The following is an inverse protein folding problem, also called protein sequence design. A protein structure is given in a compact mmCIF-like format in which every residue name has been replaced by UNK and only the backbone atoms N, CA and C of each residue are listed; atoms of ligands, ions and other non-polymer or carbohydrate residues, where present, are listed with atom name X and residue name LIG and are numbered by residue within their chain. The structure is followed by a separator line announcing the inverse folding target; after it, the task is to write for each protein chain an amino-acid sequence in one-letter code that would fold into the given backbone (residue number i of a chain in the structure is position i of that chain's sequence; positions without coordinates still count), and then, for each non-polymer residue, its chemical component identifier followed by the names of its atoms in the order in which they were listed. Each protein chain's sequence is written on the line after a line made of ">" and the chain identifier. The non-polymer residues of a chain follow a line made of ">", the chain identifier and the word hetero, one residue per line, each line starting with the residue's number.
data_IF_785687004068
#
_entry.id   IF_785687004068
#
_cell.length_a   1.000
_cell.length_b   1.000
_cell.length_c   1.000
_cell.angle_alpha   90.00
_cell.angle_beta   90.00
_cell.angle_gamma   90.00
#
_symmetry.space_group_name_H-M   'P 1'
#
loop_
_entity.id
_entity.type
_entity.pdbx_description
1 polymer ?
#
# COMPACT_ATOMS: atom_id res chain seq x y z
N UNK A 1 27.40 2.94 -9.11
CA UNK A 1 27.63 2.28 -8.12
C UNK A 1 28.71 2.36 -7.06
N UNK A 2 28.17 2.65 -5.79
CA UNK A 2 29.21 3.42 -4.82
C UNK A 2 29.46 2.32 -3.66
N UNK A 3 30.82 2.84 -2.94
CA UNK A 3 30.92 1.51 -2.06
C UNK A 3 31.70 2.36 -1.03
N UNK A 4 31.05 1.31 -0.14
CA UNK A 4 31.29 1.91 1.46
C UNK A 4 31.74 1.18 2.70
N UNK A 5 33.15 1.59 3.37
CA UNK A 5 33.35 0.99 4.50
C UNK A 5 32.53 1.27 5.90
N UNK A 6 32.15 0.35 6.13
CA UNK A 6 31.34 0.12 7.29
C UNK A 6 32.25 -0.14 8.49
N UNK A 7 32.58 0.18 9.14
CA UNK A 7 33.51 0.27 10.70
C UNK A 7 33.07 0.49 11.56
N UNK A 8 33.57 1.35 12.40
CA UNK A 8 33.59 2.64 13.63
C UNK A 8 32.64 4.01 13.21
N UNK A 9 33.06 4.04 11.88
CA UNK A 9 32.38 5.15 10.99
C UNK A 9 32.03 4.47 9.81
N UNK A 10 31.12 5.47 8.88
CA UNK A 10 30.36 5.12 7.60
C UNK A 10 31.45 6.04 6.91
N UNK A 11 31.85 5.59 5.90
CA UNK A 11 33.09 6.18 4.32
C UNK A 11 33.08 5.19 3.45
N UNK A 12 32.24 6.72 2.63
CA UNK A 12 32.45 6.15 0.96
C UNK A 12 34.11 6.18 0.42
N UNK A 13 34.16 5.24 -0.75
CA UNK A 13 35.30 5.03 -0.95
C UNK A 13 34.90 5.27 -2.81
N UNK A 14 36.46 5.82 -3.17
CA UNK A 14 36.45 5.96 -4.72
C UNK A 14 36.64 5.38 -5.44
N UNK A 15 37.20 4.04 -4.81
CA UNK A 15 37.82 2.91 -5.61
C UNK A 15 37.78 1.61 -4.54
N UNK A 16 37.67 0.39 -4.87
CA UNK A 16 37.88 -0.53 -4.77
C UNK A 16 38.77 -0.55 -3.98
N UNK A 17 39.19 -1.03 -2.35
CA UNK A 17 40.59 -1.21 -1.85
C UNK A 17 40.93 -2.18 -2.33
N UNK A 18 42.39 -2.33 -1.94
CA UNK A 18 43.34 -3.23 -2.11
C UNK A 18 43.25 -4.20 -1.49
N UNK A 19 42.80 -4.06 -0.17
CA UNK A 19 42.43 -5.29 0.78
C UNK A 19 41.49 -5.28 1.56
N UNK A 20 40.97 -5.95 2.63
CA UNK A 20 39.84 -5.72 3.57
C UNK A 20 40.51 -5.00 4.88
N UNK A 21 39.90 -4.15 5.45
CA UNK A 21 40.67 -3.74 6.86
C UNK A 21 40.23 -4.99 8.21
N UNK A 22 40.58 -5.08 8.76
CA UNK A 22 40.87 -6.54 9.82
C UNK A 22 39.09 -6.04 10.32
N UNK A 23 38.44 -5.44 10.54
CA UNK A 23 37.61 -5.26 11.11
C UNK A 23 36.78 -4.38 10.48
N UNK A 24 35.47 -4.41 10.11
CA UNK A 24 34.39 -3.84 9.46
C UNK A 24 33.54 -4.60 8.33
N UNK A 25 33.58 -4.10 7.03
CA UNK A 25 32.62 -4.24 6.00
C UNK A 25 32.28 -3.85 4.69
N UNK A 26 32.76 -4.01 3.83
CA UNK A 26 32.08 -3.63 2.60
C UNK A 26 30.66 -3.28 1.99
N UNK A 27 30.06 -2.40 1.80
CA UNK A 27 28.59 -2.25 1.36
C UNK A 27 29.32 -1.92 0.03
N UNK A 28 28.55 -2.41 -1.09
CA UNK A 28 28.81 -2.21 -2.43
C UNK A 28 27.41 -1.87 -3.13
N UNK A 29 26.78 -0.63 -3.37
CA UNK A 29 25.42 -0.85 -4.19
C UNK A 29 25.66 -0.54 -5.73
N UNK A 30 24.27 -0.95 -6.50
CA UNK A 30 25.08 -0.87 -7.71
C UNK A 30 23.45 -0.70 -8.25
N UNK A 31 22.60 0.09 -9.37
CA UNK A 31 21.62 -0.10 -9.79
C UNK A 31 22.03 -1.25 -10.81
N UNK A 32 20.95 -2.14 -11.24
CA UNK A 32 20.65 -3.26 -12.39
C UNK A 32 21.61 -3.32 -13.83
N UNK A 33 21.08 -1.73 -14.47
CA UNK A 33 22.08 -1.89 -15.37
C UNK A 33 23.20 -1.16 -15.16
N UNK A 34 23.88 -0.40 -14.27
CA UNK A 34 25.21 -0.21 -13.93
C UNK A 34 25.67 -1.53 -13.71
N UNK A 35 25.21 -2.90 -13.00
CA UNK A 35 25.87 -4.02 -12.19
C UNK A 35 26.09 -5.24 -13.85
N UNK A 36 25.05 -4.91 -14.78
CA UNK A 36 25.03 -5.33 -15.83
C UNK A 36 26.59 -5.36 -16.72
N UNK A 37 26.65 -3.99 -16.85
CA UNK A 37 27.73 -3.03 -17.68
C UNK A 37 28.97 -3.69 -17.09
N UNK A 38 28.88 -3.12 -15.53
CA UNK A 38 30.48 -4.12 -14.91
C UNK A 38 30.69 -5.15 -14.31
N UNK A 39 29.88 -6.26 -14.71
CA UNK A 39 29.53 -7.39 -14.06
C UNK A 39 31.11 -7.92 -14.11
N UNK A 40 32.17 -8.27 -15.28
CA UNK A 40 33.71 -8.43 -14.84
C UNK A 40 34.40 -7.86 -13.64
N UNK A 41 33.99 -6.55 -13.73
CA UNK A 41 35.03 -6.28 -12.93
C UNK A 41 34.62 -6.07 -10.95
N UNK A 42 33.13 -5.91 -10.74
CA UNK A 42 32.76 -6.55 -9.82
C UNK A 42 32.84 -7.85 -9.43
N UNK A 43 33.02 -8.96 -10.33
CA UNK A 43 33.50 -10.21 -10.47
C UNK A 43 35.05 -10.38 -9.92
N UNK A 44 35.68 -9.35 -10.30
CA UNK A 44 37.01 -9.59 -10.08
C UNK A 44 37.23 -9.10 -8.75
N UNK A 45 37.20 -8.33 -8.89
CA UNK A 45 36.96 -7.59 -7.18
C UNK A 45 36.31 -8.86 -6.11
N UNK A 46 35.10 -9.48 -6.03
CA UNK A 46 34.90 -9.76 -5.18
C UNK A 46 35.45 -11.51 -5.02
N UNK A 47 36.29 -11.68 -6.37
CA UNK A 47 36.96 -13.03 -6.21
C UNK A 47 38.39 -12.53 -5.05
N UNK A 48 38.43 -11.07 -5.59
CA UNK A 48 39.96 -11.12 -4.52
C UNK A 48 39.86 -10.14 -3.13
N UNK A 49 38.33 -10.18 -2.93
CA UNK A 49 38.24 -9.47 -1.70
C UNK A 49 37.30 -10.19 -1.08
N UNK A 50 36.56 -11.11 -1.19
CA UNK A 50 35.74 -11.85 -0.55
C UNK A 50 35.58 -13.60 -0.57
N UNK A 51 37.31 -13.34 -1.66
CA UNK A 51 37.34 -15.58 -1.67
C UNK A 51 36.44 -15.87 -2.76
N UNK A 52 35.69 -15.32 -3.02
CA UNK A 52 34.80 -15.96 -4.12
C UNK A 52 33.65 -15.36 -5.08
N UNK A 53 33.17 -15.35 -6.38
CA UNK A 53 32.61 -14.60 -7.30
C UNK A 53 31.18 -15.15 -7.62
N UNK A 54 29.98 -14.67 -8.12
CA UNK A 54 28.83 -14.62 -7.89
C UNK A 54 28.57 -15.90 -9.17
N UNK A 55 27.81 -16.77 -8.76
CA UNK A 55 27.94 -17.87 -9.75
C UNK A 55 26.74 -16.99 -11.23
N UNK A 56 26.71 -17.43 -12.34
CA UNK A 56 26.31 -17.48 -13.29
C UNK A 56 24.87 -17.16 -13.33
N UNK A 57 24.00 -18.10 -12.90
CA UNK A 57 22.36 -18.08 -12.45
C UNK A 57 22.14 -17.04 -11.45
N UNK A 58 23.17 -16.68 -10.58
CA UNK A 58 22.91 -15.70 -10.04
C UNK A 58 23.30 -14.29 -9.98
N UNK A 59 23.85 -13.95 -10.99
CA UNK A 59 24.11 -12.97 -11.76
C UNK A 59 22.72 -12.56 -12.11
N UNK A 60 22.14 -13.88 -13.34
CA UNK A 60 21.14 -13.83 -13.83
C UNK A 60 19.42 -13.36 -13.25
N UNK A 61 19.54 -13.95 -11.81
CA UNK A 61 18.67 -13.65 -11.14
C UNK A 61 18.99 -12.22 -10.28
N UNK A 62 19.93 -11.35 -10.14
CA UNK A 62 20.08 -10.37 -9.59
C UNK A 62 19.56 -9.28 -10.58
N UNK A 63 19.94 -9.59 -11.87
CA UNK A 63 19.40 -8.55 -12.79
C UNK A 63 18.13 -8.86 -13.51
N UNK A 64 17.50 -9.80 -12.92
CA UNK A 64 15.53 -9.99 -13.84
C UNK A 64 14.66 -9.58 -12.74
N UNK A 65 14.03 -8.03 -13.20
CA UNK A 65 13.33 -7.32 -12.73
C UNK A 65 12.18 -8.23 -12.12
N UNK A 66 11.59 -9.31 -12.48
CA UNK A 66 10.24 -9.96 -12.48
C UNK A 66 10.48 -11.32 -11.38
N UNK A 67 11.82 -11.45 -10.94
CA UNK A 67 12.21 -12.19 -10.10
C UNK A 67 11.21 -12.18 -9.28
N UNK A 68 10.73 -13.56 -8.46
CA UNK A 68 9.84 -13.52 -7.02
C UNK A 68 10.97 -13.36 -6.13
N UNK A 69 10.59 -12.94 -4.51
CA UNK A 69 11.41 -13.03 -3.79
C UNK A 69 11.77 -14.71 -3.51
N UNK A 70 13.58 -14.59 -3.27
CA UNK A 70 13.80 -16.38 -2.73
C UNK A 70 15.21 -15.65 -2.32
N UNK A 71 15.40 -16.62 -2.07
CA UNK A 71 16.35 -16.92 -0.95
C UNK A 71 17.55 -18.56 -1.90
N UNK A 72 18.64 -18.39 -1.67
CA UNK A 72 19.60 -19.35 -2.22
C UNK A 72 21.18 -19.54 -1.56
N UNK A 73 22.00 -19.82 -1.58
CA UNK A 73 22.97 -19.80 -0.86
C UNK A 73 24.44 -20.70 -1.32
N UNK A 74 25.34 -20.40 -1.36
CA UNK A 74 26.59 -20.91 -1.53
C UNK A 74 27.45 -21.28 -0.26
N UNK A 75 28.64 -22.31 -0.67
CA UNK A 75 29.94 -22.33 0.37
C UNK A 75 30.58 -20.82 0.39
N UNK A 76 29.71 -19.79 -0.24
CA UNK A 76 31.17 -18.06 -0.34
C UNK A 76 30.22 -17.37 -0.29
N UNK A 77 28.47 -17.29 -0.01
CA UNK A 77 27.70 -16.42 0.01
C UNK A 77 26.51 -16.47 -0.41
N UNK A 78 25.70 -15.63 0.58
CA UNK A 78 24.06 -15.82 0.78
C UNK A 78 23.65 -14.91 -0.37
N UNK A 79 22.51 -15.27 -1.28
CA UNK A 79 22.12 -14.42 -1.77
C UNK A 79 19.81 -14.41 -1.59
N UNK A 80 19.43 -13.30 -1.61
CA UNK A 80 18.48 -12.92 -1.22
C UNK A 80 17.74 -11.84 -2.37
N UNK A 81 16.81 -12.40 -2.96
CA UNK A 81 15.83 -11.47 -3.80
C UNK A 81 15.14 -10.84 -3.13
N UNK A 82 14.69 -9.65 -2.86
CA UNK A 82 13.46 -9.60 -2.06
C UNK A 82 12.82 -8.38 -2.72
N UNK A 83 11.39 -8.61 -3.49
CA UNK A 83 10.53 -7.27 -4.12
C UNK A 83 9.81 -6.80 -2.71
N UNK A 84 9.87 -5.35 -2.82
CA UNK A 84 9.37 -3.94 -2.46
C UNK A 84 7.86 -4.27 -2.16
N UNK A 85 7.20 -3.74 -1.20
CA UNK A 85 6.03 -3.40 -1.47
C UNK A 85 5.89 -1.78 -0.96
N UNK A 86 6.05 -0.85 -1.41
CA UNK A 86 6.65 0.30 -1.55
C UNK A 86 5.37 1.23 -2.26
N UNK A 87 4.95 1.88 -1.82
CA UNK A 87 4.06 3.48 -2.39
C UNK A 87 5.17 3.98 -3.13
N UNK A 88 4.78 3.71 -4.56
CA UNK A 88 6.10 4.79 -5.32
C UNK A 88 5.98 6.28 -5.22
N UNK A 89 6.80 6.88 -5.67
CA UNK A 89 7.03 8.56 -5.05
C UNK A 89 6.06 9.10 -5.79
N UNK A 90 5.27 9.19 -6.53
CA UNK A 90 4.16 9.47 -6.96
C UNK A 90 2.85 9.87 -6.13
N UNK A 91 3.28 8.50 -4.93
CA UNK A 91 1.48 8.06 -4.59
C UNK A 91 1.88 9.15 -3.15
N UNK A 92 2.75 9.37 -2.65
CA UNK A 92 3.32 10.81 -2.04
C UNK A 92 2.05 12.15 -2.15
N UNK A 93 1.42 12.02 -3.40
CA UNK A 93 0.88 12.87 -4.10
C UNK A 93 -0.68 13.10 -3.52
N UNK A 94 -0.94 11.72 -3.61
CA UNK A 94 -2.35 10.98 -3.75
C UNK A 94 -2.58 11.05 -2.27
N UNK A 95 -1.65 10.98 -1.42
CA UNK A 95 -2.05 11.33 0.80
C UNK A 95 -2.45 12.15 0.63
N UNK A 96 -1.51 13.56 -0.06
CA UNK A 96 -2.02 14.68 -0.22
C UNK A 96 -3.29 15.64 -0.46
N UNK A 97 -3.88 14.58 -0.79
CA UNK A 97 -5.08 14.64 -1.90
C UNK A 97 -6.52 13.76 -0.81
N UNK A 98 -6.44 13.93 -0.10
CA UNK A 98 -7.22 13.20 1.31
C UNK A 98 -8.87 13.41 1.25
N UNK A 99 -9.20 14.49 0.41
CA UNK A 99 -10.37 15.44 0.95
C UNK A 99 -11.36 14.96 0.02
N UNK A 100 -11.01 14.42 -1.35
CA UNK A 100 -12.02 13.50 -2.49
C UNK A 100 -11.40 12.68 -2.91
N UNK A 101 -11.61 11.29 -2.52
CA UNK A 101 -11.24 10.43 -2.85
C UNK A 101 -12.47 9.78 -4.48
N UNK A 102 -11.82 9.26 -5.77
CA UNK A 102 -12.40 9.38 -7.24
C UNK A 102 -12.23 7.77 -6.94
N UNK A 103 -12.97 7.26 -8.17
CA UNK A 103 -12.46 6.19 -8.89
C UNK A 103 -11.05 6.17 -9.44
N UNK A 104 -11.05 7.40 -10.00
CA UNK A 104 -9.85 7.01 -10.28
C UNK A 104 -8.20 7.65 -9.54
N UNK A 105 -8.55 8.06 -8.46
CA UNK A 105 -7.30 8.16 -7.82
C UNK A 105 -7.13 6.75 -7.15
N UNK A 106 -7.98 6.40 -6.76
CA UNK A 106 -8.06 4.49 -6.25
C UNK A 106 -7.30 4.11 -7.16
N UNK A 107 -7.67 3.73 -8.55
CA UNK A 107 -7.05 3.03 -9.35
C UNK A 107 -5.56 3.45 -9.62
N UNK A 108 -5.10 4.62 -9.39
CA UNK A 108 -4.00 5.31 -9.77
C UNK A 108 -2.99 4.92 -8.59
N UNK A 109 -3.74 4.77 -7.38
CA UNK A 109 -3.14 4.65 -5.83
C UNK A 109 -2.65 2.97 -6.23
N UNK A 110 -3.51 2.01 -6.66
CA UNK A 110 -3.31 0.89 -6.79
C UNK A 110 -1.92 0.61 -7.91
N UNK A 111 -2.19 1.15 -9.09
CA UNK A 111 -1.06 1.31 -10.01
C UNK A 111 0.50 1.63 -9.82
N UNK A 112 0.20 2.88 -8.81
CA UNK A 112 1.64 3.45 -8.16
C UNK A 112 2.58 2.42 -6.95
N UNK A 113 2.28 1.21 -7.20
CA UNK A 113 2.54 0.18 -6.62
C UNK A 113 3.88 -0.46 -6.45
N UNK A 114 4.92 -0.22 -6.12
CA UNK A 114 6.14 -0.38 -6.38
C UNK A 114 6.57 -2.11 -5.87
N UNK A 115 6.68 -3.03 -6.46
CA UNK A 115 7.20 -3.97 -6.27
C UNK A 115 8.50 -4.82 -6.99
N UNK A 116 9.15 -3.67 -7.58
CA UNK A 116 10.53 -4.05 -8.44
C UNK A 116 11.61 -4.59 -6.77
N UNK A 117 12.11 -5.81 -7.03
CA UNK A 117 12.90 -6.99 -6.53
C UNK A 117 14.41 -5.91 -6.25
N UNK A 118 14.69 -5.74 -5.19
CA UNK A 118 15.96 -5.59 -4.68
C UNK A 118 16.69 -6.85 -4.18
N UNK A 119 18.39 -6.94 -4.88
CA UNK A 119 18.82 -8.32 -4.77
C UNK A 119 19.80 -8.13 -3.58
N UNK A 120 20.37 -9.09 -2.75
CA UNK A 120 21.74 -8.89 -1.77
C UNK A 120 22.72 -10.17 -2.27
N UNK A 121 23.41 -9.58 -1.84
CA UNK A 121 24.85 -11.29 -2.09
C UNK A 121 25.55 -10.77 -1.03
N UNK A 122 25.48 -11.72 -0.16
CA UNK A 122 25.73 -11.68 1.28
C UNK A 122 27.02 -12.47 1.63
N UNK A 123 28.40 -11.62 1.22
CA UNK A 123 29.70 -12.53 1.81
C UNK A 123 30.19 -12.43 3.33
N UNK A 124 31.10 -12.68 3.70
CA UNK A 124 31.18 -13.07 4.95
C UNK A 124 31.71 -11.17 5.37
N UNK A 125 32.35 -10.50 4.66
CA UNK A 125 32.67 -9.29 5.07
C UNK A 125 32.16 -8.31 3.93
N UNK A 126 31.35 -8.38 2.61
CA UNK A 126 31.15 -7.88 1.67
C UNK A 126 29.30 -8.53 1.49
N UNK A 127 28.74 -6.98 1.31
CA UNK A 127 27.22 -6.52 0.87
C UNK A 127 27.67 -6.42 -0.64
N UNK A 128 26.86 -7.07 -1.14
CA UNK A 128 26.73 -6.25 -2.82
C UNK A 128 25.15 -5.91 -2.67
N UNK A 129 24.55 -5.12 -3.02
CA UNK A 129 23.39 -4.84 -3.23
C UNK A 129 22.83 -4.32 -4.62
N UNK A 130 22.06 -4.77 -5.19
CA UNK A 130 21.56 -4.16 -6.80
C UNK A 130 20.13 -4.59 -6.69
N UNK A 131 19.66 -2.94 -7.66
CA UNK A 131 18.49 -2.43 -6.69
C UNK A 131 17.82 -1.75 -8.24
N UNK A 132 17.04 -1.21 -8.30
CA UNK A 132 16.32 -0.26 -9.60
C UNK A 132 17.16 0.63 -9.57
N UNK A 133 17.21 1.92 -10.40
CA UNK A 133 17.56 3.02 -10.58
C UNK A 133 17.24 4.24 -9.43
N UNK A 134 16.18 4.07 -9.01
CA UNK A 134 15.52 4.88 -8.14
C UNK A 134 14.91 4.21 -6.46
N UNK A 135 16.05 3.75 -6.19
CA UNK A 135 15.83 2.99 -4.82
C UNK A 135 16.04 3.88 -3.74
N UNK A 136 14.76 4.20 -3.26
CA UNK A 136 14.49 5.12 -2.07
C UNK A 136 14.86 4.32 -0.72
N UNK A 137 15.11 3.12 -0.88
CA UNK A 137 16.10 2.01 0.59
C UNK A 137 17.11 2.30 0.45
N UNK A 138 17.91 2.19 -0.58
CA UNK A 138 19.52 2.72 -0.49
C UNK A 138 19.42 3.84 -0.23
N UNK A 139 18.92 4.85 -0.92
CA UNK A 139 19.17 6.79 -0.37
C UNK A 139 18.56 6.80 0.98
N UNK A 140 17.38 6.28 1.64
CA UNK A 140 17.39 6.17 2.76
C UNK A 140 18.33 5.79 3.76
N UNK A 141 19.37 4.46 3.86
CA UNK A 141 20.58 3.69 4.40
C UNK A 141 21.85 4.58 4.33
N UNK A 142 21.58 4.71 3.06
CA UNK A 142 23.16 5.96 2.98
C UNK A 142 22.98 7.39 3.82
N UNK A 143 21.97 7.92 3.67
CA UNK A 143 21.61 9.22 5.06
C UNK A 143 21.56 8.38 6.19
N UNK A 144 20.99 7.43 7.19
CA UNK A 144 20.73 7.69 7.54
C UNK A 144 22.17 6.64 8.51
N UNK A 145 22.78 6.17 7.51
CA UNK A 145 24.41 5.46 8.21
C UNK A 145 25.24 6.87 7.87
N UNK A 146 24.85 7.73 7.26
CA UNK A 146 25.79 9.02 7.73
C UNK A 146 25.86 9.89 8.47
N UNK A 147 24.35 10.27 9.12
CA UNK A 147 24.29 10.45 10.30
C UNK A 147 24.92 9.49 11.52
N UNK A 148 24.98 8.36 11.53
CA UNK A 148 24.87 7.57 12.94
C UNK A 148 26.90 7.77 13.14
N UNK A 149 27.43 8.48 12.17
CA UNK A 149 28.97 8.51 12.24
C UNK A 149 29.45 9.91 13.08
N UNK A 150 30.11 9.51 14.20
CA UNK A 150 29.85 10.52 14.59
C UNK A 150 30.54 12.21 14.44
N UNK A 151 31.23 12.36 13.80
CA UNK A 151 32.19 13.24 12.96
C UNK A 151 31.38 14.50 11.92
N UNK A 152 30.21 13.00 11.63
CA UNK A 152 29.32 14.23 10.35
C UNK A 152 28.94 15.87 11.10
N UNK A 153 28.35 15.61 12.18
CA UNK A 153 27.95 16.86 12.80
C UNK A 153 28.81 18.19 12.75
N UNK A 154 30.50 17.89 12.84
CA UNK A 154 31.45 18.64 12.88
C UNK A 154 31.70 19.18 11.25
N UNK A 155 31.48 18.32 10.76
CA UNK A 155 32.14 18.37 8.92
C UNK A 155 30.36 19.14 8.78
N UNK A 156 29.88 19.54 8.80
CA UNK A 156 28.60 19.97 8.59
C UNK A 156 28.35 21.22 9.08
N UNK A 157 28.86 21.61 10.55
CA UNK A 157 29.68 22.78 11.28
C UNK A 157 30.30 23.50 10.34
N UNK A 158 31.17 22.88 10.48
CA UNK A 158 32.76 22.97 9.50
C UNK A 158 32.35 23.79 7.90
N UNK A 159 31.58 23.50 7.07
CA UNK A 159 31.07 23.67 5.94
C UNK A 159 29.99 24.59 6.35
N UNK A 160 28.58 24.86 6.75
CA UNK A 160 28.38 26.18 7.36
C UNK A 160 29.08 27.02 7.86
N UNK A 161 30.20 26.94 8.47
CA UNK A 161 31.01 28.14 8.88
C UNK A 161 31.87 28.83 7.69
N UNK A 162 32.06 28.15 6.88
CA UNK A 162 33.01 27.99 5.48
C UNK A 162 31.87 28.60 4.62
N UNK A 163 31.29 29.19 4.58
CA UNK A 163 30.40 30.01 3.42
C UNK A 163 30.54 31.10 3.81
N UNK A 164 31.23 31.88 3.27
CA UNK A 164 31.48 33.89 3.55
C UNK A 164 29.93 34.38 3.45
N UNK A 165 30.03 34.96 4.70
CA UNK A 165 28.72 35.61 4.52
C UNK A 165 28.36 37.16 3.72
N UNK A 166 27.43 37.13 3.19
CA UNK A 166 26.66 38.54 2.97
C UNK A 166 26.27 38.91 3.96
N UNK A 167 27.15 40.03 4.51
CA UNK A 167 26.27 41.09 5.31
C UNK A 167 25.39 42.13 5.08
N UNK A 168 24.11 41.62 5.20
CA UNK A 168 23.52 42.77 5.68
C UNK A 168 23.29 43.29 7.30
N UNK A 169 23.45 44.48 7.59
CA UNK A 169 23.57 44.98 8.34
C UNK A 169 22.44 45.88 8.24
N UNK A 170 21.44 46.06 9.72
CA UNK A 170 20.40 46.63 9.95
C UNK A 170 20.37 46.84 11.19
N UNK A 171 20.76 47.78 12.11
CA UNK A 171 20.35 48.23 12.99
C UNK A 171 19.12 48.48 13.43
N UNK A 172 18.64 47.63 14.54
CA UNK A 172 17.33 47.56 15.42
C UNK A 172 17.50 47.88 16.84
N UNK A 173 16.99 48.87 17.48
CA UNK A 173 17.66 49.38 19.11
C UNK A 173 16.91 48.68 19.49
N UNK A 174 16.89 48.06 21.10
CA UNK A 174 16.13 47.84 21.80
C UNK A 174 16.02 48.55 23.35
N UNK A 175 14.80 48.93 23.58
CA UNK A 175 14.89 49.24 25.15
C UNK A 175 14.78 48.45 26.03
N UNK A 176 15.01 48.26 27.29
CA UNK A 176 15.23 47.33 28.46
C UNK A 176 13.90 47.55 28.67
N UNK A 177 13.86 45.95 29.74
CA UNK A 177 12.77 45.93 31.28
C UNK A 177 11.70 46.08 31.08
N UNK A 178 10.96 44.92 31.47
CA UNK A 178 9.66 44.91 32.26
C UNK A 178 9.81 43.28 32.86
N UNK A 179 10.08 42.94 33.99
CA UNK A 179 10.19 41.83 34.84
C UNK A 179 8.59 41.35 35.17
N UNK A 180 7.80 40.85 35.47
CA UNK A 180 6.58 40.47 35.99
C UNK A 180 6.81 39.10 36.53
N UNK A 181 6.17 39.24 37.88
CA UNK A 181 6.23 38.10 38.90
C UNK A 181 5.20 36.90 38.58
N UNK A 182 5.60 35.83 38.64
CA UNK A 182 4.24 34.39 38.55
C UNK A 182 4.12 34.40 40.18
N UNK A 183 2.09 34.58 40.01
CA UNK A 183 2.13 33.60 41.31
C UNK A 183 1.28 32.34 40.71
N UNK A 184 1.59 31.43 41.68
CA UNK A 184 0.83 29.72 41.82
C UNK A 184 -0.38 30.00 42.24
N UNK A 185 -1.17 29.22 41.26
CA UNK A 185 -2.22 28.45 42.44
C UNK A 185 -3.65 28.19 40.53
N UNK A 186 -3.87 27.22 40.99
CA UNK A 186 -5.25 26.43 40.79
C UNK A 186 -5.33 25.73 40.21
N UNK A 187 -5.42 24.50 40.94
CA UNK A 187 -5.95 23.17 40.48
C UNK A 187 -7.44 23.22 39.80
N UNK A 188 -7.81 22.37 38.91
CA UNK A 188 -9.06 21.94 38.63
C UNK A 188 -10.16 22.55 37.90
N UNK A 189 -10.53 22.22 36.65
CA UNK A 189 -12.28 21.84 36.53
C UNK A 189 -12.02 21.86 34.95
N UNK A 190 -12.30 20.65 34.15
CA UNK A 190 -13.71 20.29 33.58
C UNK A 190 -13.80 21.05 32.25
N UNK A 191 -13.89 20.39 30.94
CA UNK A 191 -15.00 20.16 30.49
C UNK A 191 -14.87 21.10 29.11
N UNK A 192 -15.06 21.12 27.85
CA UNK A 192 -15.60 21.58 26.46
C UNK A 192 -15.42 22.54 26.18
N UNK A 193 -14.28 22.50 24.80
CA UNK A 193 -14.84 23.37 23.95
C UNK A 193 -14.04 23.20 22.24
N UNK A 194 -14.10 22.79 20.97
CA UNK A 194 -13.57 23.21 19.71
C UNK A 194 -14.61 24.55 19.63
N UNK A 195 -13.97 24.98 18.24
CA UNK A 195 -12.79 24.84 17.76
C UNK A 195 -12.02 26.28 17.43
N UNK A 196 -10.64 26.60 16.82
CA UNK A 196 -10.72 27.25 15.38
C UNK A 196 -9.24 26.82 14.78
N UNK A 197 -9.12 27.58 13.72
CA UNK A 197 -7.96 27.04 13.04
C UNK A 197 -6.73 27.86 13.42
N UNK A 198 -5.96 27.20 13.15
CA UNK A 198 -4.52 27.64 13.21
C UNK A 198 -3.81 26.72 12.18
N UNK A 199 -3.15 27.31 11.09
CA UNK A 199 -2.01 27.16 10.05
C UNK A 199 -1.50 25.73 9.94
N UNK A 200 -1.55 24.58 8.89
CA UNK A 200 -0.79 23.20 9.40
C UNK A 200 0.48 23.62 8.83
N UNK A 201 1.23 23.05 9.54
CA UNK A 201 2.65 23.61 9.02
C UNK A 201 3.01 22.36 8.05
N UNK A 202 3.68 22.01 7.13
CA UNK A 202 3.74 21.02 6.21
C UNK A 202 4.35 19.72 6.90
N UNK A 203 3.59 18.61 7.22
CA UNK A 203 3.72 17.87 8.15
C UNK A 203 4.96 16.31 7.12
N UNK A 204 6.16 17.04 7.58
CA UNK A 204 7.13 16.19 7.34
C UNK A 204 6.45 14.33 7.23
N UNK A 205 6.93 13.20 6.89
CA UNK A 205 6.52 12.54 6.67
C UNK A 205 7.05 11.76 7.86
N UNK A 206 6.33 11.35 8.78
CA UNK A 206 7.19 11.00 10.38
C UNK A 206 6.83 9.11 10.00
N UNK A 207 7.97 9.18 10.02
CA UNK A 207 8.42 7.70 9.70
C UNK A 207 8.06 7.13 11.47
N UNK A 208 7.37 5.95 11.55
CA UNK A 208 7.46 5.72 12.77
C UNK A 208 9.09 5.18 12.95
N UNK A 209 9.48 5.58 13.84
CA UNK A 209 11.11 5.19 14.50
C UNK A 209 10.59 3.97 15.68
N UNK A 210 10.83 2.45 15.49
CA UNK A 210 10.89 1.42 16.38
C UNK A 210 11.51 2.19 17.23
N UNK A 211 11.42 2.36 18.16
CA UNK A 211 12.06 2.55 18.87
C UNK A 211 12.70 1.58 19.86
N UNK A 212 13.92 1.60 19.57
CA UNK A 212 15.02 0.95 20.32
C UNK A 212 16.31 0.04 19.83
N UNK A 213 16.56 0.03 18.83
CA UNK A 213 17.62 -0.94 18.22
C UNK A 213 18.33 -0.17 17.06
N UNK A 214 18.64 1.06 16.82
CA UNK A 214 19.28 1.39 15.71
C UNK A 214 20.54 2.83 15.93
N UNK A 215 21.11 2.93 16.90
CA UNK A 215 21.68 3.68 17.28
C UNK A 215 23.15 3.19 16.49
N UNK A 216 23.53 2.25 16.65
CA UNK A 216 24.83 1.34 16.29
C UNK A 216 24.79 1.45 14.80
N UNK A 217 26.22 1.14 14.23
CA UNK A 217 26.25 0.92 12.86
C UNK A 217 26.22 -0.23 12.51
N UNK A 218 25.45 -1.24 11.74
CA UNK A 218 25.91 -2.52 11.75
C UNK A 218 26.93 -3.33 11.25
N UNK A 219 26.99 -4.41 12.68
CA UNK A 219 28.19 -5.06 12.84
C UNK A 219 28.69 -5.68 11.83
N UNK A 220 27.59 -6.58 10.54
CA UNK A 220 28.15 -7.24 9.76
C UNK A 220 27.06 -7.26 8.52
N UNK A 221 27.10 -7.36 7.45
CA UNK A 221 27.01 -7.59 6.23
C UNK A 221 25.59 -7.96 6.34
N UNK A 222 25.06 -9.60 7.21
CA UNK A 222 24.12 -10.06 7.25
C UNK A 222 23.25 -8.81 8.12
N UNK A 223 23.18 -8.17 9.23
CA UNK A 223 22.94 -7.57 9.47
C UNK A 223 22.22 -6.25 8.97
N UNK A 224 22.86 -5.60 8.16
CA UNK A 224 22.87 -4.61 7.27
C UNK A 224 21.42 -4.95 6.47
N UNK A 225 21.80 -5.85 5.67
CA UNK A 225 20.80 -6.55 4.71
C UNK A 225 19.43 -7.11 5.42
N UNK A 226 19.65 -7.37 6.60
CA UNK A 226 18.17 -7.61 7.90
C UNK A 226 17.30 -6.28 7.85
N UNK A 227 18.36 -5.06 8.51
CA UNK A 227 17.52 -3.75 8.37
C UNK A 227 16.86 -3.04 7.09
N UNK A 228 17.72 -3.42 5.83
CA UNK A 228 17.00 -3.00 4.83
C UNK A 228 16.06 -3.94 4.65
N UNK A 229 15.73 -5.15 4.35
CA UNK A 229 14.64 -6.04 4.31
C UNK A 229 13.58 -5.59 5.19
N UNK A 230 13.81 -5.43 6.35
CA UNK A 230 12.77 -4.87 7.49
C UNK A 230 12.32 -3.43 7.11
N UNK A 231 12.85 -2.79 6.77
CA UNK A 231 12.51 -0.95 6.65
C UNK A 231 11.59 -1.28 5.12
N UNK A 232 12.01 -2.39 4.00
CA UNK A 232 11.33 -2.73 2.84
C UNK A 232 9.40 -3.29 3.58
N UNK A 233 9.62 -3.74 4.33
CA UNK A 233 8.26 -4.75 5.24
C UNK A 233 7.64 -3.33 6.11
N UNK A 234 8.32 -2.67 6.82
CA UNK A 234 7.48 -1.36 7.19
C UNK A 234 7.20 -0.10 6.69
N UNK A 235 7.79 -0.17 5.78
CA UNK A 235 7.39 0.53 4.46
C UNK A 235 6.16 0.59 3.88
N UNK A 236 5.15 -0.77 3.89
CA UNK A 236 3.81 -1.30 3.78
C UNK A 236 3.36 -0.84 4.99
N UNK A 237 3.28 -0.51 6.16
CA UNK A 237 2.48 0.38 6.83
C UNK A 237 1.59 1.34 5.88
N UNK A 238 2.19 2.29 5.39
CA UNK A 238 2.08 3.20 5.00
C UNK A 238 0.97 2.94 3.36
N UNK A 239 1.68 2.46 2.69
CA UNK A 239 0.83 1.47 1.47
C UNK A 239 -0.56 0.53 2.38
N UNK A 240 -0.71 -0.03 3.35
CA UNK A 240 -1.30 -0.17 3.84
C UNK A 240 -2.94 0.64 4.58
N UNK A 241 -2.37 1.75 4.82
CA UNK A 241 -3.29 2.68 5.59
C UNK A 241 -4.19 2.72 3.84
N UNK A 242 -3.13 3.22 2.87
CA UNK A 242 -3.91 3.66 1.57
C UNK A 242 -4.72 2.93 1.09
N UNK A 243 -4.19 1.94 1.20
CA UNK A 243 -5.09 0.91 0.60
C UNK A 243 -6.37 0.12 1.23
N UNK A 244 -6.51 0.18 2.62
CA UNK A 244 -7.67 0.27 3.44
C UNK A 244 -8.47 1.27 2.82
N UNK A 245 -8.38 2.36 2.75
CA UNK A 245 -9.17 3.95 2.30
C UNK A 245 -9.63 3.66 0.96
N UNK A 246 -8.93 3.47 0.62
CA UNK A 246 -9.03 3.05 -1.40
C UNK A 246 -10.68 2.19 -1.45
N UNK A 247 -10.24 1.02 -0.89
CA UNK A 247 -10.67 0.06 -0.77
C UNK A 247 -12.23 0.35 -0.28
N UNK A 248 -12.11 0.91 0.79
CA UNK A 248 -13.60 1.08 1.25
C UNK A 248 -14.07 2.22 0.82
N UNK A 249 -13.90 3.16 0.01
CA UNK A 249 -14.30 4.14 -0.95
C UNK A 249 -14.85 3.59 -1.90
N UNK A 250 -14.00 2.58 -2.62
CA UNK A 250 -14.60 1.74 -4.12
C UNK A 250 -16.22 0.77 -3.32
N UNK A 251 -15.67 -0.15 -2.34
CA UNK A 251 -17.16 -0.70 -2.04
C UNK A 251 -18.21 0.29 -1.35
N UNK A 252 -17.74 1.82 -0.81
CA UNK A 252 -19.17 2.58 -0.54
C UNK A 252 -19.96 3.04 -2.24
N UNK A 253 -18.77 3.45 -3.14
CA UNK A 253 -19.19 3.80 -4.34
C UNK A 253 -19.59 2.70 -5.31
N UNK A 254 -19.26 1.48 -4.89
CA UNK A 254 -20.37 0.34 -5.71
C UNK A 254 -21.89 0.38 -5.32
N UNK A 255 -22.26 0.27 -3.75
CA UNK A 255 -23.29 0.83 -3.38
C UNK A 255 -24.22 1.95 -3.36
N UNK A 256 -23.76 3.03 -4.15
CA UNK A 256 -23.55 4.31 -4.78
C UNK A 256 -24.54 3.81 -6.03
N UNK A 257 -25.58 4.46 -6.40
CA UNK A 257 -26.58 4.56 -7.51
C UNK A 257 -26.21 4.55 -9.10
N UNK A 258 -24.76 5.45 -8.81
CA UNK A 258 -24.18 6.42 -10.26
C UNK A 258 -23.48 5.83 -10.51
N UNK A 259 -22.66 5.46 -11.74
CA UNK A 259 -21.59 5.16 -12.36
C UNK A 259 -20.93 3.82 -12.02
N UNK A 260 -21.96 3.00 -12.30
CA UNK A 260 -21.56 1.61 -11.57
C UNK A 260 -20.59 0.92 -12.43
N UNK A 261 -20.41 1.13 -14.00
CA UNK A 261 -19.51 0.28 -14.50
C UNK A 261 -18.28 0.71 -14.19
N UNK A 262 -18.23 1.61 -14.29
CA UNK A 262 -16.56 2.46 -13.90
C UNK A 262 -15.99 2.05 -12.30
N UNK A 263 -17.04 1.71 -11.51
CA UNK A 263 -16.39 1.59 -10.26
C UNK A 263 -16.34 0.26 -10.05
N UNK A 264 -17.16 -1.04 -11.32
CA UNK A 264 -16.85 -2.60 -11.26
C UNK A 264 -15.66 -3.02 -11.80
N UNK A 265 -14.90 -1.77 -12.80
CA UNK A 265 -13.76 -2.11 -13.51
C UNK A 265 -12.27 -1.81 -11.80
N UNK A 266 -12.95 -0.66 -11.62
CA UNK A 266 -11.48 -0.22 -10.27
C UNK A 266 -11.56 -1.22 -9.45
N UNK A 267 -13.08 -2.05 -9.32
CA UNK A 267 -12.95 -3.08 -7.66
C UNK A 267 -12.23 -4.38 -8.66
N UNK A 268 -12.17 -4.53 -9.46
CA UNK A 268 -11.73 -5.81 -10.77
C UNK A 268 -10.05 -5.59 -10.52
N UNK A 269 -9.56 -4.76 -10.99
CA UNK A 269 -8.32 -4.44 -11.04
C UNK A 269 -7.61 -4.24 -9.59
N UNK A 270 -8.43 -3.19 -8.17
CA UNK A 270 -8.38 -3.50 -7.16
C UNK A 270 -7.91 -5.00 -6.84
N UNK A 271 -8.50 -6.13 -7.00
CA UNK A 271 -8.51 -7.25 -6.38
C UNK A 271 -7.92 -7.57 -7.06
N UNK A 272 -7.18 -7.63 -8.57
CA UNK A 272 -6.05 -8.33 -9.55
C UNK A 272 -4.99 -7.83 -8.72
N UNK A 273 -4.76 -6.57 -8.28
CA UNK A 273 -3.51 -5.61 -7.81
C UNK A 273 -3.14 -6.45 -6.16
N UNK A 274 -4.62 -7.09 -5.35
CA UNK A 274 -4.11 -7.45 -4.25
C UNK A 274 -3.97 -9.35 -4.10
N UNK A 275 -4.68 -9.62 -4.98
CA UNK A 275 -3.61 -11.04 -5.02
C UNK A 275 -2.29 -11.21 -5.69
N UNK A 276 -2.27 -9.85 -6.74
CA UNK A 276 -0.05 -10.01 -6.88
C UNK A 276 0.58 -9.37 -5.36
N UNK A 277 -0.38 -8.58 -4.52
CA UNK A 277 0.60 -8.53 -3.39
C UNK A 277 0.47 -9.65 -2.14
N UNK A 278 -0.64 -10.29 -2.52
CA UNK A 278 -0.74 -11.96 -1.87
C UNK A 278 0.66 -12.86 -2.37
N UNK A 279 0.58 -12.78 -3.23
CA UNK A 279 1.51 -13.54 -3.75
C UNK A 279 2.92 -13.36 -3.72
N UNK A 280 3.41 -12.13 -3.43
CA UNK A 280 4.71 -11.19 -3.10
C UNK A 280 5.09 -11.36 -1.82
N UNK A 281 3.56 -11.56 -0.73
CA UNK A 281 3.89 -11.83 0.52
C UNK A 281 4.17 -12.93 0.92
N UNK A 282 3.58 -13.52 0.07
CA UNK A 282 4.14 -14.95 0.36
C UNK A 282 5.25 -15.75 0.11
N UNK A 283 5.92 -15.12 -1.43
CA UNK A 283 7.49 -15.28 -1.45
C UNK A 283 8.08 -14.75 -0.61
N UNK A 284 7.90 -13.72 -0.03
CA UNK A 284 8.76 -13.00 0.86
C UNK A 284 8.55 -13.84 2.23
N UNK A 285 7.57 -14.04 2.54
CA UNK A 285 7.87 -15.15 3.98
C UNK A 285 8.47 -16.44 3.45
N UNK A 286 8.84 -16.92 2.19
CA UNK A 286 9.07 -18.16 1.90
C UNK A 286 10.63 -17.88 2.39
N UNK A 287 11.01 -16.90 1.57
CA UNK A 287 12.70 -16.47 1.22
C UNK A 287 13.33 -16.04 2.82
N UNK A 288 12.06 -15.43 3.48
CA UNK A 288 13.26 -15.26 5.05
C UNK A 288 12.87 -16.22 5.39
N UNK A 289 12.20 -17.45 6.11
CA UNK A 289 11.83 -18.37 6.51
C UNK A 289 13.06 -19.52 6.29
N UNK A 290 13.70 -19.89 4.51
CA UNK A 290 14.66 -20.38 4.39
C UNK A 290 16.01 -19.64 4.83
N UNK A 291 16.08 -18.30 4.96
CA UNK A 291 17.39 -17.85 5.39
C UNK A 291 17.27 -17.92 6.98
N UNK A 292 16.28 -17.81 7.72
CA UNK A 292 15.61 -18.46 9.16
C UNK A 292 16.79 -19.77 8.89
N UNK A 293 16.35 -20.77 8.05
CA UNK A 293 16.32 -22.21 8.43
C UNK A 293 17.83 -22.34 8.09
N UNK A 294 18.41 -21.67 6.95
CA UNK A 294 20.07 -21.34 6.87
C UNK A 294 20.68 -21.36 7.80
N UNK A 295 20.44 -19.89 8.40
CA UNK A 295 21.02 -19.11 9.74
C UNK A 295 20.96 -20.62 10.80
N UNK A 296 20.18 -20.83 11.06
CA UNK A 296 19.79 -22.32 12.35
C UNK A 296 21.14 -23.39 12.11
N UNK A 297 21.36 -23.78 10.33
CA UNK A 297 22.37 -24.68 10.04
C UNK A 297 23.99 -24.38 10.01
N UNK A 298 23.91 -22.82 10.55
CA UNK A 298 25.29 -22.16 10.49
C UNK A 298 26.12 -22.89 11.98
N UNK A 299 27.16 -23.49 11.78
CA UNK A 299 27.86 -23.42 12.87
C UNK A 299 28.50 -22.86 13.81
N UNK A 300 28.19 -23.46 15.05
CA UNK A 300 27.92 -22.22 16.60
C UNK A 300 29.05 -21.61 16.82
N UNK A 301 29.33 -20.36 16.28
CA UNK A 301 30.42 -20.17 17.01
C UNK A 301 31.36 -20.14 18.25
N UNK A 302 32.66 -20.49 18.28
CA UNK A 302 33.57 -20.62 19.86
C UNK A 302 33.72 -19.48 20.18
N UNK A 303 33.58 -18.51 19.35
CA UNK A 303 33.69 -16.80 20.09
C UNK A 303 32.47 -16.44 20.83
N UNK A 304 32.38 -15.84 22.08
CA UNK A 304 31.04 -15.09 22.67
C UNK A 304 30.54 -13.97 21.88
N UNK A 305 31.01 -13.32 21.25
CA UNK A 305 30.69 -12.46 20.34
C UNK A 305 30.04 -12.47 19.34
N UNK A 306 30.71 -13.80 18.53
CA UNK A 306 29.89 -14.12 17.25
C UNK A 306 28.63 -14.94 17.53
N UNK A 307 28.63 -15.48 18.93
CA UNK A 307 27.21 -16.33 19.16
C UNK A 307 26.32 -15.26 19.65
N UNK A 308 26.66 -14.01 19.99
CA UNK A 308 25.78 -12.74 20.25
C UNK A 308 25.31 -12.52 18.83
N UNK A 309 26.08 -12.27 18.22
CA UNK A 309 25.46 -11.73 16.41
C UNK A 309 24.86 -12.43 15.85
N UNK A 310 24.76 -13.40 15.43
CA UNK A 310 24.11 -15.06 14.93
C UNK A 310 22.93 -14.65 15.80
N UNK A 311 22.65 -14.42 17.46
CA UNK A 311 21.71 -14.62 17.94
C UNK A 311 20.44 -13.48 17.83
N UNK A 312 21.25 -12.52 17.60
CA UNK A 312 20.78 -10.85 17.23
C UNK A 312 20.27 -11.36 15.78
N UNK A 313 21.07 -11.92 15.05
CA UNK A 313 20.46 -12.10 13.28
C UNK A 313 19.13 -13.17 13.50
N UNK A 314 19.12 -13.98 14.37
CA UNK A 314 18.11 -14.95 14.64
C UNK A 314 16.63 -14.52 14.87
N UNK A 315 16.83 -13.32 15.43
CA UNK A 315 15.86 -11.98 16.70
C UNK A 315 14.92 -11.39 15.57
N UNK A 316 15.86 -10.64 15.00
CA UNK A 316 15.57 -9.74 13.67
C UNK A 316 14.79 -10.47 12.76
N UNK A 317 15.34 -11.42 12.16
CA UNK A 317 14.87 -12.65 11.04
C UNK A 317 13.23 -12.91 11.36
N UNK A 318 12.96 -13.52 12.87
CA UNK A 318 11.68 -13.96 13.03
C UNK A 318 10.73 -13.06 13.12
N UNK A 319 11.22 -11.18 13.70
CA UNK A 319 10.60 -10.21 13.72
C UNK A 319 10.27 -9.96 12.06
N UNK A 320 11.22 -9.71 11.48
CA UNK A 320 11.06 -9.36 9.97
C UNK A 320 9.84 -10.15 9.78
N UNK A 321 9.77 -11.86 9.82
CA UNK A 321 9.21 -12.97 9.32
C UNK A 321 7.71 -12.38 10.25
N UNK A 322 7.51 -12.06 11.81
CA UNK A 322 6.00 -11.84 11.78
C UNK A 322 5.61 -10.64 11.02
N UNK A 323 6.34 -9.29 10.52
CA UNK A 323 5.64 -8.53 10.08
C UNK A 323 5.14 -8.37 8.67
N UNK A 324 5.85 -9.59 8.11
CA UNK A 324 5.59 -10.49 6.75
C UNK A 324 4.00 -11.14 7.07
N UNK A 325 4.12 -12.22 7.82
CA UNK A 325 2.87 -12.49 8.34
C UNK A 325 1.84 -11.72 8.73
N UNK A 326 2.07 -10.42 9.35
CA UNK A 326 0.81 -9.31 9.88
C UNK A 326 0.44 -8.66 8.18
N UNK A 327 1.73 -8.57 7.39
CA UNK A 327 1.01 -7.99 5.78
C UNK A 327 0.20 -9.10 5.39
N UNK A 328 0.46 -10.41 5.21
CA UNK A 328 -0.36 -11.28 4.96
C UNK A 328 -1.25 -11.29 4.92
N UNK A 329 -1.59 -11.61 6.56
CA UNK A 329 -2.83 -11.78 6.81
C UNK A 329 -4.09 -10.32 6.88
N UNK A 330 -3.17 -9.03 6.56
CA UNK A 330 -4.35 -8.12 6.19
C UNK A 330 -4.14 -8.11 5.02
N UNK A 331 -3.53 -7.98 3.62
CA UNK A 331 -4.00 -8.23 2.10
C UNK A 331 -5.18 -9.30 2.08
N UNK A 332 -5.08 -10.32 2.84
CA UNK A 332 -5.92 -11.36 2.51
C UNK A 332 -7.14 -10.86 2.99
N UNK A 333 -7.31 -10.17 4.49
CA UNK A 333 -8.76 -9.56 4.55
C UNK A 333 -9.49 -8.98 3.76
N UNK A 334 -8.72 -7.98 3.11
CA UNK A 334 -9.16 -6.91 1.74
C UNK A 334 -9.34 -7.38 0.81
N UNK A 335 -8.97 -8.91 0.27
CA UNK A 335 -9.33 -9.77 -0.66
C UNK A 335 -10.61 -10.04 -0.51
N UNK A 336 -10.71 -10.72 0.91
CA UNK A 336 -11.71 -10.95 1.38
C UNK A 336 -13.22 -10.80 1.37
N UNK A 337 -12.70 -9.07 1.94
CA UNK A 337 -13.63 -7.77 1.67
C UNK A 337 -13.65 -7.27 0.11
N UNK A 338 -13.30 -7.80 -0.81
CA UNK A 338 -13.14 -7.62 -2.32
C UNK A 338 -14.25 -8.14 -2.42
N UNK A 339 -14.08 -9.69 -2.51
CA UNK A 339 -14.99 -11.15 -3.01
C UNK A 339 -16.33 -10.52 -2.21
N UNK A 340 -16.94 -10.48 -1.05
CA UNK A 340 -17.81 -10.16 -0.15
C UNK A 340 -18.84 -8.96 -1.11
N UNK A 341 -17.71 -7.18 -1.15
CA UNK A 341 -18.33 -6.35 -2.33
C UNK A 341 -18.96 -7.14 -3.55
N UNK A 342 -18.09 -7.96 -4.32
CA UNK A 342 -18.79 -8.72 -5.75
C UNK A 342 -19.74 -9.25 -5.15
N UNK A 343 -19.48 -9.63 -4.55
CA UNK A 343 -21.13 -11.04 -4.04
C UNK A 343 -22.63 -9.62 -3.54
N UNK A 344 -22.16 -8.89 -3.14
CA UNK A 344 -23.92 -7.77 -2.74
C UNK A 344 -23.96 -7.13 -3.82
N UNK A 345 -22.85 -6.80 -4.45
CA UNK A 345 -23.03 -5.91 -5.73
C UNK A 345 -24.07 -7.05 -7.32
N UNK A 346 -23.50 -8.04 -7.00
CA UNK A 346 -24.54 -8.64 -8.08
C UNK A 346 -25.46 -9.14 -7.01
N UNK A 347 -25.75 -9.07 -5.72
CA UNK A 347 -27.11 -9.60 -5.27
C UNK A 347 -28.24 -8.52 -5.31
N UNK A 348 -27.54 -7.15 -5.20
CA UNK A 348 -28.51 -6.09 -5.41
C UNK A 348 -28.65 -6.08 -7.05
N UNK A 349 -28.10 -6.09 -8.29
CA UNK A 349 -28.57 -6.07 -9.29
C UNK A 349 -29.34 -7.08 -9.34
N UNK A 350 -29.24 -8.27 -9.55
CA UNK A 350 -30.53 -9.43 -9.24
C UNK A 350 -31.65 -8.70 -8.62
N UNK A 351 -31.50 -7.99 -7.26
CA UNK A 351 -32.86 -7.84 -6.46
C UNK A 351 -33.62 -6.78 -7.35
N UNK A 352 -32.87 -5.70 -7.89
CA UNK A 352 -33.07 -4.86 -9.35
C UNK A 352 -34.13 -5.16 -9.97
N UNK A 353 -33.38 -6.37 -10.65
CA UNK A 353 -34.13 -6.80 -12.33
C UNK A 353 -35.12 -8.00 -11.87
N UNK A 354 -35.45 -8.34 -10.68
CA UNK A 354 -36.40 -8.99 -10.07
C UNK A 354 -37.98 -7.80 -9.77
N UNK A 355 -37.50 -6.27 -9.26
CA UNK A 355 -37.86 -5.51 -9.39
C UNK A 355 -38.81 -5.20 -10.35
N UNK A 356 -37.99 -4.52 -11.26
CA UNK A 356 -38.29 -4.56 -13.08
C UNK A 356 -39.27 -5.38 -13.49
N UNK A 357 -38.84 -6.64 -13.43
CA UNK A 357 -40.22 -7.58 -13.65
C UNK A 357 -41.13 -7.47 -12.99
N UNK A 358 -41.08 -7.20 -11.75
CA UNK A 358 -42.48 -7.45 -10.97
C UNK A 358 -43.04 -6.09 -11.31
N UNK A 359 -43.09 -5.12 -11.25
CA UNK A 359 -43.37 -3.96 -11.70
C UNK A 359 -44.12 -4.22 -13.23
N UNK A 360 -43.26 -4.83 -14.43
CA UNK A 360 -44.07 -4.73 -15.80
C UNK A 360 -45.04 -5.94 -15.48
N UNK A 361 -44.58 -7.00 -14.78
CA UNK A 361 -45.93 -7.81 -14.85
C UNK A 361 -47.02 -7.16 -13.62
N UNK A 362 -47.05 -6.16 -12.44
CA UNK A 362 -48.22 -5.47 -12.26
C UNK A 362 -48.75 -5.12 -13.19
N UNK A 363 -47.92 -3.92 -14.03
CA UNK A 363 -48.47 -3.37 -15.41
C UNK A 363 -49.31 -4.08 -16.61
N UNK A 364 -48.53 -5.43 -16.69
CA UNK A 364 -49.64 -6.31 -17.32
C UNK A 364 -50.78 -6.90 -17.27
N UNK A 365 -50.46 -7.42 -15.88
CA UNK A 365 -52.09 -7.95 -15.02
C UNK A 365 -53.18 -6.61 -14.91
N UNK A 366 -52.51 -5.34 -14.90
CA UNK A 366 -53.38 -4.33 -14.93
C UNK A 366 -54.25 -3.97 -16.15
N UNK A 367 -53.27 -4.13 -17.55
CA UNK A 367 -53.80 -3.78 -18.57
C UNK A 367 -54.21 -4.62 -19.75
N UNK A 368 -54.01 -5.82 -19.18
CA UNK A 368 -54.58 -7.02 -20.02
C UNK A 368 -55.79 -7.20 -19.42
N UNK A 369 -56.88 -7.15 -18.57
CA UNK A 369 -58.39 -7.13 -18.52
C UNK A 369 -58.93 -5.75 -19.29
N UNK A 370 -57.96 -5.07 -19.05
CA UNK A 370 -58.88 -3.64 -19.84
C UNK A 370 -59.05 -3.56 -20.91
N UNK A 371 -57.56 -4.41 -22.10
CA UNK A 371 -57.61 -4.43 -23.33
C UNK A 371 -58.58 -5.70 -23.57
N UNK A 372 -59.30 -6.27 -22.70
CA UNK A 372 -60.34 -7.34 -23.11
C UNK A 372 -61.83 -6.54 -22.84
N UNK A 373 -61.59 -5.49 -22.06
CA UNK A 373 -62.47 -4.97 -22.19
C UNK A 373 -63.12 -3.99 -23.22
N UNK A 374 -62.47 -3.16 -23.45
CA UNK A 374 -62.40 -2.32 -24.72
C UNK A 374 -62.23 -3.03 -26.28
N UNK A 375 -61.63 -4.36 -26.30
CA UNK A 375 -62.06 -5.29 -27.27
C UNK A 375 -62.95 -5.93 -27.42
N UNK A 376 -64.08 -6.01 -26.50
CA UNK A 376 -65.31 -6.81 -26.15
C UNK A 376 -66.54 -5.30 -26.48
N UNK A 377 -66.13 -4.79 -26.03
CA UNK A 377 -66.87 -3.50 -26.69
C UNK A 377 -66.53 -2.87 -27.63
N UNK A 378 -65.44 -2.68 -28.72
CA UNK A 378 -65.12 -2.89 -29.75
C UNK A 378 -65.19 -3.53 -30.75
N UNK A 379 -66.72 -4.44 -30.50
CA UNK A 379 -66.62 -5.65 -31.80
C UNK A 379 -67.62 -5.10 -32.55
N UNK A 380 -67.93 -5.05 -33.63
CA UNK A 380 -68.85 -5.12 -34.32
C UNK A 380 -70.28 -5.61 -34.55
N UNK A 381 -70.90 -6.60 -33.55
CA UNK A 381 -71.50 -7.56 -33.36
C UNK A 381 -73.08 -6.84 -33.10
N UNK A 382 -74.27 -6.85 -33.38
CA UNK A 382 -75.70 -6.30 -33.18
C UNK A 382 -75.89 -7.03 -32.07
N UNK A 383 -75.21 -8.51 -31.35
CA UNK A 383 -76.17 -9.07 -29.99
C UNK A 383 -75.27 -8.73 -28.88
N UNK A 384 -74.40 -7.73 -29.16
CA UNK A 384 -73.50 -7.22 -27.74
C UNK A 384 -74.90 -5.99 -27.30
N UNK A 385 -75.18 -6.76 -25.47
CA UNK A 385 -75.83 -5.74 -24.83
C UNK A 385 -75.26 -4.32 -24.77
N UNK A 386 -75.62 -3.12 -24.35
CA UNK A 386 -75.42 -1.65 -24.16
C UNK A 386 -74.47 -1.32 -25.49
N UNK A 387 -74.32 -1.79 -26.88
CA UNK A 387 -73.78 -1.24 -27.82
C UNK A 387 -74.87 -0.15 -28.56
N UNK A 388 -76.02 0.08 -28.31
CA UNK A 388 -76.67 0.73 -29.42
C UNK A 388 -77.70 1.52 -27.97
N UNK A 389 -77.24 1.46 -27.31
CA UNK A 389 -77.87 2.79 -25.47
C UNK A 389 -76.68 3.78 -25.74
N UNK A 390 -77.39 4.58 -25.58
CA UNK A 390 -76.64 6.01 -24.74
C UNK A 390 -75.65 6.29 -23.41
N UNK A 391 -76.25 5.40 -22.80
CA UNK A 391 -75.60 4.89 -21.73
C UNK A 391 -74.36 3.93 -21.49
N UNK A 392 -74.23 2.92 -22.68
CA UNK A 392 -73.14 1.83 -22.60
C UNK A 392 -71.59 2.58 -22.72
N UNK A 393 -71.37 3.68 -23.22
CA UNK A 393 -69.99 4.29 -23.01
C UNK A 393 -69.66 4.50 -21.58
N UNK A 394 -70.48 4.72 -20.78
CA UNK A 394 -70.42 5.21 -19.66
C UNK A 394 -70.40 4.10 -18.73
N UNK A 395 -70.74 3.29 -19.00
CA UNK A 395 -71.22 1.68 -18.07
C UNK A 395 -69.77 0.97 -18.53
N UNK A 396 -69.25 0.95 -19.68
CA UNK A 396 -67.87 0.61 -19.89
C UNK A 396 -66.77 1.35 -19.28
N UNK A 397 -67.14 2.29 -19.40
CA UNK A 397 -65.57 3.54 -19.22
C UNK A 397 -65.98 3.12 -17.02
N UNK A 398 -67.06 3.34 -16.51
CA UNK A 398 -66.91 2.84 -15.38
C UNK A 398 -66.27 1.36 -14.93
N UNK A 399 -66.86 0.31 -15.18
CA UNK A 399 -66.59 -1.01 -15.49
C UNK A 399 -64.82 -0.95 -15.75
N UNK A 400 -63.96 -0.20 -16.56
CA UNK A 400 -62.46 -0.16 -16.72
C UNK A 400 -62.18 0.85 -15.57
N UNK A 401 -62.44 1.49 -14.79
CA UNK A 401 -61.76 2.38 -13.98
C UNK A 401 -61.86 1.39 -12.41
N UNK A 402 -63.26 0.96 -12.22
CA UNK A 402 -63.64 -0.02 -11.47
C UNK A 402 -62.38 -0.99 -11.26
N UNK A 403 -62.53 -1.87 -12.04
CA UNK A 403 -61.10 -2.70 -12.18
C UNK A 403 -59.66 -2.89 -12.48
N UNK A 404 -59.59 -1.07 -13.09
CA UNK A 404 -58.14 -0.78 -12.51
C UNK A 404 -57.78 -0.31 -11.39
N UNK A 405 -58.72 0.21 -10.97
CA UNK A 405 -58.86 0.84 -9.28
C UNK A 405 -58.49 0.05 -8.06
N UNK A 406 -59.43 -1.56 -8.67
CA UNK A 406 -59.24 -2.61 -7.80
C UNK A 406 -57.98 -3.51 -7.57
N UNK A 407 -57.71 -3.62 -9.13
CA UNK A 407 -56.21 -4.20 -9.30
C UNK A 407 -55.07 -3.56 -8.47
N UNK A 408 -55.22 -2.02 -8.71
CA UNK A 408 -53.96 -1.38 -8.20
C UNK A 408 -54.32 -1.10 -6.56
N UNK A 409 -55.16 -1.66 -5.96
CA UNK A 409 -55.44 -1.48 -4.43
C UNK A 409 -54.76 -2.94 -4.16
N UNK A 410 -55.47 -4.15 -4.77
CA UNK A 410 -55.25 -5.31 -4.59
C UNK A 410 -53.40 -5.44 -4.51
N UNK A 411 -52.45 -4.97 -5.75
CA UNK A 411 -51.33 -5.27 -5.79
C UNK A 411 -51.13 -4.43 -4.27
N UNK A 412 -51.56 -2.91 -4.11
CA UNK A 412 -50.82 -2.24 -3.02
C UNK A 412 -51.00 -3.06 -1.96
N UNK A 413 -51.86 -4.05 -1.69
CA UNK A 413 -52.26 -4.20 -0.05
C UNK A 413 -51.41 -5.80 -0.33
N UNK A 414 -51.18 -6.24 -1.30
CA UNK A 414 -50.54 -7.27 -1.28
C UNK A 414 -48.93 -7.02 -1.62
N UNK A 415 -48.34 -5.77 -0.94
CA UNK A 415 -46.76 -5.28 -1.18
C UNK A 415 -46.05 -5.77 -2.58
N UNK A 416 -47.07 -5.69 -3.79
CA UNK A 416 -46.59 -5.86 -5.11
C UNK A 416 -45.86 -4.45 -5.64
N UNK A 417 -46.38 -3.25 -5.09
CA UNK A 417 -45.53 -1.89 -5.38
C UNK A 417 -45.25 -2.01 -4.30
N UNK A 418 -43.73 -1.66 -4.10
CA UNK A 418 -42.71 -1.76 -3.49
C UNK A 418 -42.73 -0.08 -2.77
N UNK A 419 -42.85 0.40 -1.46
CA UNK A 419 -42.26 1.40 -1.34
C UNK A 419 -41.00 1.93 -2.12
N UNK A 420 -40.86 3.09 -3.03
CA UNK A 420 -39.74 3.48 -3.09
C UNK A 420 -38.86 3.59 -2.53
N UNK A 421 -37.71 3.27 -2.90
CA UNK A 421 -36.21 3.52 -1.85
C UNK A 421 -36.49 5.12 -0.91
N UNK A 422 -36.31 5.17 0.41
CA UNK A 422 -36.56 6.35 1.52
C UNK A 422 -35.05 7.24 1.10
N UNK A 423 -34.66 7.96 -0.19
CA UNK A 423 -33.21 8.43 0.06
C UNK A 423 -32.96 9.11 1.19
#
# INVERSE_FOLDING_TARGET
>A
MRIFLIHDQFTELTEWPASLPAQGFLWVTTSRRVFEVKQPDIQHHLQRLAGGSLMDLHVTDLLNPQLPSQYDYTSWYDILVFRRLAAGQRTERLFLDEAHGTASSARQAMAAIDTSPVGFAVFDRVLLTVHPADCSVRDFFEARLSQMTPNAGRAAEAQAAAQPGVAATVPVDLPAEVSVEVPADLSAAVASQEPNGGAVDPVAPRFHETRGSTSRLPPSPADLMLRMVNHVVDSYLDLRRLLTRQFAYLQQELLSNRNQFQHWQALLEARNTLHMLEDTCEDQRSAVQEWIDALDEWPVPAESQAAREREVLRVRSRDVHEHIERVLAHVRRLESSAESAVQIHFSAQGSRTNDIMRTLTVLTAIFLPLNLITGVFGMNFDALPLIHDKGGFWVAFGLMIAVALGLVWWFRRRRYLGEPPRD
#
